data_IF_111437223117
#
_entry.id   IF_111437223117
#
_cell.length_a   1.000
_cell.length_b   1.000
_cell.length_c   1.000
_cell.angle_alpha   90.00
_cell.angle_beta   90.00
_cell.angle_gamma   90.00
#
_symmetry.space_group_name_H-M   'P 1'
#
loop_
_entity.id
_entity.type
_entity.pdbx_description
1 polymer ?
#
# COMPACT_ATOMS: atom_id res chain seq x y z
N UNK A 1 -13.64 14.72 24.06
CA UNK A 1 -14.42 13.85 23.15
C UNK A 1 -13.79 13.03 22.93
N UNK A 2 -13.83 11.77 23.73
CA UNK A 2 -13.23 10.19 23.42
C UNK A 2 -12.75 9.37 22.19
N UNK A 3 -12.00 9.23 21.88
CA UNK A 3 -11.52 8.42 20.75
C UNK A 3 -11.66 6.77 21.00
N UNK A 4 -12.91 6.27 21.11
CA UNK A 4 -13.28 4.61 21.12
C UNK A 4 -12.52 3.82 20.14
N UNK A 5 -10.53 3.60 20.00
CA UNK A 5 -10.42 2.72 19.22
C UNK A 5 -11.06 1.00 19.30
N UNK A 6 -11.13 0.96 18.30
CA UNK A 6 -11.80 -0.78 18.47
C UNK A 6 -11.16 -1.64 17.78
N UNK A 7 -10.50 -2.42 19.72
CA UNK A 7 -8.95 -3.52 18.99
C UNK A 7 -10.21 -4.81 18.53
N UNK A 8 -9.31 -4.92 17.06
CA UNK A 8 -10.23 -6.31 16.82
C UNK A 8 -8.90 -6.84 17.00
N UNK A 9 -9.48 -8.20 17.73
CA UNK A 9 -8.28 -9.02 18.60
C UNK A 9 -7.37 -9.83 17.66
N UNK A 10 -6.06 -9.80 17.83
CA UNK A 10 -4.98 -10.59 17.54
C UNK A 10 -5.28 -11.66 17.49
N UNK A 11 -5.07 -12.94 16.83
CA UNK A 11 -5.48 -14.89 17.18
C UNK A 11 -3.70 -15.34 17.27
N UNK A 12 -2.76 -14.62 17.27
CA UNK A 12 -1.25 -14.73 17.25
C UNK A 12 -0.76 -13.64 17.77
N UNK A 13 0.31 -13.35 19.23
CA UNK A 13 0.82 -12.91 19.81
C UNK A 13 2.05 -12.65 19.40
N UNK A 14 2.60 -13.52 18.59
CA UNK A 14 3.78 -13.41 17.82
C UNK A 14 4.00 -11.93 16.43
N UNK A 15 2.40 -11.91 15.93
CA UNK A 15 1.89 -11.40 14.88
C UNK A 15 1.12 -10.03 15.62
N UNK A 16 1.65 -9.62 17.03
CA UNK A 16 1.37 -8.36 17.22
C UNK A 16 2.11 -6.76 16.58
N UNK A 17 1.14 -5.91 15.40
CA UNK A 17 1.57 -4.99 14.80
C UNK A 17 2.77 -4.06 15.75
N UNK A 18 4.27 -4.09 15.67
CA UNK A 18 4.70 -3.16 16.03
C UNK A 18 4.29 -1.78 16.37
N UNK A 19 4.34 -1.21 17.57
CA UNK A 19 3.69 0.29 17.41
C UNK A 19 4.52 1.59 17.19
N UNK A 20 3.88 2.41 16.46
CA UNK A 20 4.30 3.51 15.47
C UNK A 20 5.27 4.20 16.15
N UNK A 21 5.28 3.88 17.78
CA UNK A 21 6.62 4.59 18.25
C UNK A 21 8.29 3.54 18.20
N UNK A 22 7.68 2.33 18.57
CA UNK A 22 8.83 1.67 17.89
C UNK A 22 9.36 1.27 16.67
N UNK A 23 8.53 1.25 15.59
CA UNK A 23 8.43 1.88 13.86
C UNK A 23 9.66 3.07 13.94
N UNK A 24 9.47 4.46 14.61
CA UNK A 24 9.80 5.81 14.23
C UNK A 24 11.39 5.27 15.46
N UNK A 25 11.61 4.27 15.89
CA UNK A 25 13.12 4.66 16.91
C UNK A 25 13.70 3.86 16.18
N UNK A 26 13.34 2.32 15.19
CA UNK A 26 13.92 1.64 14.62
C UNK A 26 14.09 2.33 12.93
N UNK A 27 14.09 3.90 12.52
CA UNK A 27 14.13 4.99 11.59
C UNK A 27 14.64 5.70 11.88
N UNK A 28 14.94 6.20 12.99
CA UNK A 28 15.73 6.86 13.93
C UNK A 28 16.86 6.57 13.79
N UNK A 29 17.31 5.25 13.98
CA UNK A 29 18.32 4.88 14.87
C UNK A 29 19.12 3.90 13.20
N UNK A 30 18.56 3.77 12.22
CA UNK A 30 18.94 3.07 10.50
C UNK A 30 20.08 3.95 10.30
N UNK A 31 19.81 5.13 9.79
CA UNK A 31 21.21 6.39 9.55
C UNK A 31 22.59 6.55 10.50
N UNK A 32 22.54 6.09 11.75
CA UNK A 32 23.29 5.80 12.21
C UNK A 32 24.42 4.86 12.27
N UNK A 33 24.16 4.05 11.32
CA UNK A 33 25.29 2.91 11.07
C UNK A 33 25.01 1.67 11.80
N UNK A 34 24.08 1.41 12.82
CA UNK A 34 23.97 0.67 13.37
C UNK A 34 23.69 -0.74 13.00
N UNK A 35 24.10 -2.20 13.54
CA UNK A 35 23.83 -3.16 12.92
C UNK A 35 22.69 -3.32 13.21
N UNK A 36 21.26 -3.83 12.17
CA UNK A 36 19.97 -4.44 13.13
C UNK A 36 19.87 -5.47 14.10
N UNK A 37 20.65 -6.13 14.88
CA UNK A 37 20.71 -6.78 15.74
C UNK A 37 21.03 -5.88 17.00
N UNK A 38 21.73 -4.57 16.89
CA UNK A 38 22.00 -3.67 18.05
C UNK A 38 20.76 -2.87 18.03
N UNK A 39 20.05 -2.36 16.90
CA UNK A 39 19.01 -1.39 17.03
C UNK A 39 17.72 -2.59 17.63
N UNK A 40 17.72 -3.86 17.67
CA UNK A 40 17.05 -4.60 17.77
C UNK A 40 17.01 -4.87 19.36
N UNK A 41 17.90 -4.99 20.01
CA UNK A 41 18.20 -5.16 21.06
C UNK A 41 18.07 -3.70 22.36
N UNK A 42 17.95 -2.53 21.71
CA UNK A 42 18.22 -1.04 22.36
C UNK A 42 16.30 -1.19 22.07
N UNK A 43 15.88 -1.28 20.73
CA UNK A 43 14.50 -1.07 21.04
C UNK A 43 13.11 -1.87 21.56
N UNK A 44 13.74 -3.33 21.90
CA UNK A 44 13.15 -4.17 22.41
C UNK A 44 12.14 -5.26 21.13
N UNK A 45 12.86 -5.26 20.20
CA UNK A 45 12.16 -6.06 18.96
C UNK A 45 12.92 -7.04 18.12
N UNK A 46 12.59 -8.22 17.66
CA UNK A 46 13.49 -8.81 16.84
C UNK A 46 14.12 -8.18 15.42
N UNK A 47 15.32 -8.83 15.29
CA UNK A 47 15.70 -8.20 14.04
C UNK A 47 15.07 -8.61 12.83
N UNK A 48 14.34 -9.59 12.73
CA UNK A 48 13.54 -9.46 11.94
C UNK A 48 12.08 -8.25 11.25
N UNK A 49 11.83 -7.75 12.46
CA UNK A 49 11.32 -6.71 12.12
C UNK A 49 11.89 -5.51 12.26
N UNK A 50 12.75 -5.44 12.11
CA UNK A 50 14.06 -4.20 11.84
C UNK A 50 14.06 -4.46 10.42
N UNK A 51 14.83 -5.30 9.94
CA UNK A 51 14.65 -5.42 8.66
C UNK A 51 13.62 -5.17 7.97
N UNK A 52 12.38 -5.38 8.30
CA UNK A 52 10.86 -5.29 7.46
C UNK A 52 10.65 -4.03 7.78
N UNK A 53 11.21 -3.15 8.77
CA UNK A 53 10.50 -1.64 9.13
C UNK A 53 11.61 -0.95 8.26
N UNK A 54 12.50 -1.46 7.83
CA UNK A 54 13.90 -0.80 7.07
C UNK A 54 13.48 -0.85 5.38
N UNK A 55 13.04 -2.01 5.40
CA UNK A 55 12.48 -2.58 4.10
C UNK A 55 11.32 -1.58 2.98
N UNK A 56 10.11 -1.49 4.75
CA UNK A 56 8.92 -1.08 4.26
C UNK A 56 8.77 0.48 4.17
N UNK A 57 9.92 0.79 4.83
CA UNK A 57 10.62 2.87 4.72
C UNK A 57 11.24 3.05 3.41
N UNK A 58 11.85 1.88 2.80
CA UNK A 58 12.54 1.75 1.24
C UNK A 58 11.87 1.55 0.25
N UNK A 59 10.25 0.97 0.64
CA UNK A 59 9.97 0.43 -0.29
C UNK A 59 8.34 1.43 -0.61
N UNK A 60 8.35 1.94 -1.81
CA UNK A 60 7.48 2.76 -2.75
C UNK A 60 6.07 1.96 -1.85
N UNK A 61 4.75 2.58 -1.63
CA UNK A 61 3.72 2.44 -1.26
C UNK A 61 3.05 1.82 -2.35
N UNK A 62 2.85 0.19 -2.09
CA UNK A 62 2.82 -0.42 -3.31
C UNK A 62 0.84 -1.11 -3.47
N UNK A 63 0.83 0.55 -3.34
CA UNK A 63 -0.74 0.63 -3.73
C UNK A 63 -0.95 0.35 -4.90
N UNK A 64 -1.70 -0.60 -5.25
CA UNK A 64 -2.23 -0.81 -7.22
C UNK A 64 -3.03 0.53 -7.06
N UNK A 65 -2.21 1.51 -8.45
CA UNK A 65 -2.89 2.52 -8.90
C UNK A 65 -4.78 2.67 -8.62
N UNK A 66 -5.13 3.76 -7.88
CA UNK A 66 -6.91 3.54 -8.80
C UNK A 66 -7.05 4.28 -9.84
N UNK A 67 -8.34 4.05 -10.04
CA UNK A 67 -8.59 4.01 -11.29
C UNK A 67 -9.52 5.69 -10.90
N UNK A 68 -8.80 6.52 -12.07
CA UNK A 68 -9.09 7.94 -11.44
C UNK A 68 -10.20 8.41 -12.55
N UNK A 69 -10.61 9.87 -12.61
CA UNK A 69 -11.52 10.45 -13.57
C UNK A 69 -11.16 11.04 -14.90
N UNK A 70 -9.37 11.33 -14.79
CA UNK A 70 -8.86 11.31 -15.87
C UNK A 70 -8.81 10.28 -16.51
N UNK A 71 -8.69 8.93 -16.16
CA UNK A 71 -9.05 7.71 -16.79
C UNK A 71 -9.93 7.16 -17.00
N UNK A 72 -10.75 7.55 -16.70
CA UNK A 72 -12.63 7.82 -16.75
C UNK A 72 -12.54 8.37 -18.08
N UNK A 73 -12.43 9.21 -18.16
CA UNK A 73 -12.38 10.44 -19.31
C UNK A 73 -11.62 9.65 -20.74
N UNK A 74 -10.42 9.45 -20.37
CA UNK A 74 -9.40 8.64 -21.65
C UNK A 74 -10.36 7.33 -21.76
N UNK A 75 -10.46 6.74 -20.92
CA UNK A 75 -11.34 5.43 -21.21
C UNK A 75 -12.29 5.09 -21.96
N UNK A 76 -13.47 6.48 -21.70
CA UNK A 76 -14.68 6.42 -22.38
C UNK A 76 -14.21 6.86 -24.15
N UNK A 77 -13.41 8.17 -24.21
CA UNK A 77 -12.59 8.48 -25.63
C UNK A 77 -12.40 7.41 -26.53
N UNK A 78 -11.30 6.71 -26.05
CA UNK A 78 -11.09 4.98 -26.62
C UNK A 78 -12.19 4.13 -26.67
N UNK A 79 -12.91 4.37 -25.83
CA UNK A 79 -14.13 3.37 -26.37
C UNK A 79 -15.12 3.73 -27.20
N UNK A 80 -15.51 5.07 -27.59
CA UNK A 80 -16.22 6.15 -28.48
C UNK A 80 -15.17 5.98 -29.67
N UNK A 81 -13.89 5.30 -29.96
CA UNK A 81 -13.77 4.74 -31.02
C UNK A 81 -13.52 3.79 -31.33
N UNK A 82 -13.85 2.55 -31.02
CA UNK A 82 -14.03 1.38 -31.10
C UNK A 82 -13.22 0.62 -30.36
N UNK A 83 -12.44 1.11 -29.28
CA UNK A 83 -11.21 0.08 -29.05
C UNK A 83 -12.30 -0.71 -27.83
N UNK A 84 -11.40 -2.15 -27.95
CA UNK A 84 -11.93 -3.06 -27.21
C UNK A 84 -11.66 -2.18 -25.05
N UNK A 85 -12.12 -3.40 -24.45
CA UNK A 85 -11.68 -3.20 -23.02
C UNK A 85 -10.34 -3.42 -22.88
N UNK A 86 -9.43 -4.34 -23.49
CA UNK A 86 -8.35 -4.72 -23.69
C UNK A 86 -7.66 -4.08 -24.06
N UNK A 87 -7.92 -3.47 -25.18
CA UNK A 87 -7.00 -2.36 -24.97
C UNK A 87 -6.71 -0.62 -24.36
N UNK A 88 -8.25 -0.90 -24.17
CA UNK A 88 -7.94 0.56 -23.27
C UNK A 88 -7.15 0.11 -21.91
N UNK A 89 -7.31 -1.16 -21.06
CA UNK A 89 -7.37 -1.44 -20.27
C UNK A 89 -5.30 -1.35 -20.34
N UNK A 90 -4.95 -1.80 -21.64
CA UNK A 90 -2.88 -1.77 -21.56
C UNK A 90 -2.74 -0.55 -21.83
N UNK A 91 -3.53 0.49 -22.62
CA UNK A 91 -2.83 1.98 -22.38
C UNK A 91 -2.96 2.52 -21.34
N UNK A 92 -4.23 2.08 -20.14
CA UNK A 92 -4.06 2.78 -18.91
C UNK A 92 -3.56 2.43 -17.81
N UNK A 93 -2.94 1.07 -18.07
CA UNK A 93 -2.54 0.66 -17.43
C UNK A 93 -3.20 -0.59 -16.16
N UNK A 94 -4.24 -0.48 -16.30
CA UNK A 94 -5.53 -1.33 -15.80
C UNK A 94 -5.76 -3.15 -16.77
N UNK A 95 -6.38 -3.43 -15.93
CA UNK A 95 -7.21 -4.65 -15.89
C UNK A 95 -8.19 -4.46 -16.97
N UNK A 96 -9.08 -5.22 -17.96
CA UNK A 96 -9.85 -5.35 -18.66
C UNK A 96 -11.28 -5.24 -17.46
N UNK A 97 -11.48 -5.87 -16.88
CA UNK A 97 -12.65 -5.98 -15.53
C UNK A 97 -12.72 -4.85 -15.34
N UNK A 98 -11.45 -4.03 -14.57
CA UNK A 98 -11.52 -2.21 -14.22
C UNK A 98 -11.98 -1.63 -15.24
N UNK A 99 -11.48 -1.55 -16.14
CA UNK A 99 -11.98 -0.64 -17.53
C UNK A 99 -13.74 -0.85 -17.28
N UNK A 100 -14.01 -2.16 -17.68
CA UNK A 100 -15.62 -2.57 -18.37
C UNK A 100 -16.48 -2.17 -16.90
N UNK A 101 -15.94 -2.28 -15.45
CA UNK A 101 -16.76 -1.83 -14.55
C UNK A 101 -16.65 -0.24 -14.40
N UNK A 102 -15.73 0.75 -14.58
CA UNK A 102 -15.80 2.16 -14.69
C UNK A 102 -16.61 2.50 -15.59
N UNK A 103 -16.86 2.34 -16.81
CA UNK A 103 -17.23 2.41 -17.76
C UNK A 103 -19.05 2.20 -18.02
N UNK A 104 -18.98 1.09 -17.72
CA UNK A 104 -20.56 0.38 -16.90
C UNK A 104 -21.37 1.20 -15.74
N UNK A 105 -20.89 1.67 -14.69
CA UNK A 105 -20.90 2.34 -13.95
C UNK A 105 -20.96 4.12 -13.97
N UNK A 106 -21.09 4.51 -15.62
CA UNK A 106 -21.01 5.72 -15.55
C UNK A 106 -21.57 5.92 -17.64
N UNK A 107 -21.93 4.99 -17.77
CA UNK A 107 -22.81 4.75 -19.39
C UNK A 107 -24.26 4.89 -18.66
N UNK A 108 -24.82 5.40 -17.78
CA UNK A 108 -26.18 5.80 -17.67
C UNK A 108 -26.62 7.11 -16.59
#
# INVERSE_FOLDING_TARGET
MSETTTARGIRNMACRPISAAKKQQILDLEPTGMSARAIARQVGTSTSTVKAVCRQAKQPPHRKRRFTDDDLRRAQQLHAQGRTYIEIGLELGFGRDTVSKHLKANEG
#
